data_IF_558520131882
#
_entry.id   IF_558520131882
#
_cell.length_a   1.000
_cell.length_b   1.000
_cell.length_c   1.000
_cell.angle_alpha   90.00
_cell.angle_beta   90.00
_cell.angle_gamma   90.00
#
_symmetry.space_group_name_H-M   'P 1'
#
loop_
_entity.id
_entity.type
_entity.pdbx_description
1 polymer ?
#
# COMPACT_ATOMS: atom_id res chain seq x y z
N UNK A 1 0.29 41.96 -59.82
CA UNK A 1 1.19 41.58 -59.19
C UNK A 1 1.03 40.26 -59.74
N UNK A 2 2.94 39.69 -59.58
CA UNK A 2 3.55 38.66 -60.59
C UNK A 2 2.76 37.18 -59.97
N UNK A 3 2.57 36.00 -60.85
CA UNK A 3 2.37 34.88 -60.98
C UNK A 3 3.83 34.23 -60.22
N UNK A 4 5.03 34.67 -59.47
CA UNK A 4 6.14 33.97 -59.35
C UNK A 4 5.47 34.32 -57.53
N UNK A 5 4.76 35.07 -56.96
CA UNK A 5 4.54 35.47 -55.06
C UNK A 5 3.13 33.87 -55.20
N UNK A 6 2.44 33.80 -55.57
CA UNK A 6 1.28 32.58 -56.18
C UNK A 6 1.75 31.30 -55.98
N UNK A 7 3.04 31.03 -56.50
CA UNK A 7 3.22 29.58 -56.65
C UNK A 7 3.89 29.69 -55.10
N UNK A 8 4.76 30.29 -54.71
CA UNK A 8 5.45 30.05 -53.26
C UNK A 8 4.52 30.17 -52.17
N UNK A 9 3.55 30.80 -52.34
CA UNK A 9 2.51 30.36 -51.21
C UNK A 9 1.98 29.35 -51.36
N UNK A 10 1.35 29.05 -52.47
CA UNK A 10 1.03 27.59 -52.48
C UNK A 10 2.32 26.71 -52.16
N UNK A 11 3.27 26.06 -52.56
CA UNK A 11 4.65 25.50 -52.20
C UNK A 11 4.79 25.77 -50.71
N UNK A 12 4.50 26.51 -49.88
CA UNK A 12 4.53 27.01 -48.43
C UNK A 12 3.77 26.19 -47.69
N UNK A 13 2.37 26.20 -48.23
CA UNK A 13 1.04 26.14 -47.29
C UNK A 13 1.28 24.37 -47.71
N UNK A 14 1.60 23.71 -48.97
CA UNK A 14 1.90 22.16 -49.52
C UNK A 14 2.49 21.81 -48.03
N UNK A 15 3.97 22.42 -48.08
CA UNK A 15 4.87 21.93 -47.09
C UNK A 15 4.64 21.97 -45.60
N UNK A 16 3.88 23.19 -45.19
CA UNK A 16 2.70 23.26 -43.46
C UNK A 16 2.17 22.07 -43.52
N UNK A 17 1.27 21.98 -44.67
CA UNK A 17 0.19 20.88 -44.57
C UNK A 17 0.99 19.36 -44.66
N UNK A 18 2.35 19.30 -45.02
CA UNK A 18 2.86 17.73 -45.02
C UNK A 18 4.06 17.65 -43.48
N UNK A 19 4.03 19.07 -43.14
CA UNK A 19 4.51 18.89 -41.57
C UNK A 19 3.56 18.63 -40.50
N UNK A 20 2.37 19.10 -40.73
CA UNK A 20 1.52 18.64 -39.82
C UNK A 20 0.82 17.04 -40.10
N UNK A 21 0.83 17.04 -41.11
CA UNK A 21 0.70 15.47 -40.81
C UNK A 21 1.78 14.46 -40.54
N UNK A 22 2.57 15.00 -40.76
CA UNK A 22 4.16 13.98 -39.82
C UNK A 22 3.73 14.14 -38.43
N UNK A 23 3.65 15.71 -37.92
CA UNK A 23 3.62 15.53 -36.61
C UNK A 23 2.44 14.59 -36.40
N UNK A 24 1.14 14.32 -36.77
CA UNK A 24 -0.25 13.77 -36.02
C UNK A 24 0.18 12.41 -36.56
N UNK A 25 0.94 11.81 -37.41
CA UNK A 25 1.40 10.48 -37.53
C UNK A 25 2.35 10.17 -36.26
N UNK A 26 3.51 11.08 -36.17
CA UNK A 26 4.42 11.11 -34.70
C UNK A 26 3.81 10.74 -33.31
N UNK A 27 2.24 11.72 -33.23
CA UNK A 27 1.68 11.73 -32.12
C UNK A 27 0.89 10.18 -31.61
N UNK A 28 0.45 10.03 -33.58
CA UNK A 28 -0.39 8.76 -33.19
C UNK A 28 0.64 7.16 -32.71
N UNK A 29 1.84 7.55 -33.48
CA UNK A 29 2.57 6.50 -32.94
C UNK A 29 3.08 6.15 -31.39
N UNK A 30 3.36 7.46 -31.11
CA UNK A 30 3.82 7.46 -29.47
C UNK A 30 2.81 7.33 -28.41
N UNK A 31 1.36 7.72 -28.86
CA UNK A 31 0.52 7.85 -28.00
C UNK A 31 0.02 5.40 -28.27
N UNK A 32 -0.09 5.37 -29.54
CA UNK A 32 -0.02 3.96 -29.17
C UNK A 32 1.16 2.84 -28.82
N UNK A 33 2.24 3.56 -28.39
CA UNK A 33 2.99 2.95 -28.35
C UNK A 33 2.83 3.02 -26.63
N UNK A 34 2.59 4.38 -25.64
CA UNK A 34 2.61 4.24 -24.70
C UNK A 34 1.30 3.41 -24.19
N UNK A 35 0.33 3.28 -25.47
CA UNK A 35 -1.06 2.52 -24.53
C UNK A 35 -0.72 0.70 -24.79
N UNK A 36 0.26 0.12 -25.67
CA UNK A 36 0.78 -0.80 -25.54
C UNK A 36 1.44 -1.19 -24.64
N UNK A 37 1.98 -0.15 -23.95
CA UNK A 37 2.86 -0.73 -22.73
C UNK A 37 2.48 -0.39 -21.51
N UNK A 38 1.19 0.47 -21.42
CA UNK A 38 0.55 0.43 -19.76
C UNK A 38 -0.87 -0.87 -20.54
N UNK A 39 -0.93 -1.18 -21.16
CA UNK A 39 -1.66 -2.52 -21.19
C UNK A 39 -1.03 -3.96 -21.17
N UNK A 40 0.52 -3.55 -21.40
CA UNK A 40 1.25 -4.77 -21.08
C UNK A 40 1.07 -5.24 -20.05
N UNK A 41 1.51 -3.63 -18.95
CA UNK A 41 1.99 -3.57 -17.33
C UNK A 41 0.45 -4.26 -16.83
N UNK A 42 -0.05 -3.77 -16.87
CA UNK A 42 -1.38 -4.33 -16.69
C UNK A 42 -2.24 -5.42 -17.05
N UNK A 43 -1.15 -6.19 -18.15
CA UNK A 43 -1.71 -7.10 -18.38
C UNK A 43 -1.22 -8.55 -17.42
N UNK A 44 0.42 -7.70 -16.97
CA UNK A 44 1.39 -8.46 -16.01
C UNK A 44 0.20 -8.44 -14.72
N UNK A 45 -0.24 -7.19 -14.31
CA UNK A 45 -0.82 -7.15 -13.05
C UNK A 45 -1.77 -7.90 -12.82
N UNK A 46 -2.40 -8.49 -13.81
CA UNK A 46 -4.01 -9.40 -13.90
C UNK A 46 -3.37 -10.72 -12.89
N UNK A 47 -2.41 -11.17 -13.21
CA UNK A 47 -1.83 -12.43 -12.36
C UNK A 47 -1.55 -12.21 -10.67
N UNK A 48 -1.90 -11.11 -10.42
CA UNK A 48 -1.43 -10.68 -9.03
C UNK A 48 -2.87 -10.64 -8.51
N UNK A 49 -3.56 -9.73 -9.01
CA UNK A 49 -5.02 -9.48 -8.71
C UNK A 49 -5.76 -10.54 -8.07
N UNK A 50 -5.76 -11.69 -8.20
CA UNK A 50 -6.18 -12.53 -7.20
C UNK A 50 -5.95 -12.58 -5.89
N UNK A 51 -4.51 -12.76 -5.70
CA UNK A 51 -3.98 -12.23 -4.46
C UNK A 51 -4.47 -11.43 -3.60
N UNK A 52 -4.34 -10.36 -4.45
CA UNK A 52 -4.34 -8.82 -4.12
C UNK A 52 -5.97 -8.69 -3.40
N UNK A 53 -7.02 -9.30 -4.05
CA UNK A 53 -8.37 -9.40 -3.65
C UNK A 53 -8.32 -10.42 -2.39
N UNK A 54 -7.75 -11.45 -2.21
CA UNK A 54 -7.51 -12.15 -1.58
C UNK A 54 -6.96 -11.74 -0.17
N UNK A 55 -5.98 -10.56 -0.09
CA UNK A 55 -5.44 -10.12 0.64
C UNK A 55 -6.35 -9.23 1.84
N UNK A 56 -7.04 -8.44 0.81
CA UNK A 56 -7.87 -7.41 1.36
C UNK A 56 -9.42 -7.85 1.66
N UNK A 57 -9.78 -9.01 1.46
CA UNK A 57 -10.79 -9.84 2.04
C UNK A 57 -10.39 -10.18 3.37
N UNK A 58 -9.21 -10.75 3.65
CA UNK A 58 -9.18 -11.49 4.76
C UNK A 58 -8.39 -10.42 5.88
N UNK A 59 -8.44 -8.87 5.40
CA UNK A 59 -8.17 -7.79 5.94
C UNK A 59 -9.66 -7.42 6.68
N UNK A 60 -10.32 -7.45 5.99
CA UNK A 60 -11.55 -7.21 6.05
C UNK A 60 -12.29 -8.20 6.93
N UNK A 61 -11.98 -9.29 6.68
CA UNK A 61 -12.98 -10.18 7.79
C UNK A 61 -12.18 -10.60 9.42
N UNK A 62 -11.03 -9.64 9.18
CA UNK A 62 -10.10 -9.58 10.17
C UNK A 62 -10.49 -8.00 11.29
N UNK A 63 -10.47 -6.97 10.27
CA UNK A 63 -11.54 -6.34 10.98
C UNK A 63 -12.70 -6.12 11.36
N UNK A 64 -13.65 -6.81 10.97
CA UNK A 64 -14.85 -6.44 11.92
C UNK A 64 -14.95 -7.12 13.56
N UNK A 65 -13.68 -7.29 13.83
CA UNK A 65 -13.65 -7.36 15.56
C UNK A 65 -13.15 -5.64 15.67
N UNK A 66 -13.99 -4.93 16.79
CA UNK A 66 -13.83 -3.50 17.46
C UNK A 66 -12.34 -3.70 17.90
N UNK A 67 -11.41 -4.44 17.58
CA UNK A 67 -10.15 -3.94 18.57
C UNK A 67 -8.92 -3.97 17.42
N UNK A 68 -8.22 -2.90 17.59
CA UNK A 68 -6.95 -2.72 17.40
C UNK A 68 -6.08 -4.06 16.50
N UNK A 69 -5.61 -5.09 18.06
CA UNK A 69 -4.79 -6.49 17.18
C UNK A 69 -5.49 -7.45 17.97
N UNK A 70 -5.41 -8.40 17.37
CA UNK A 70 -5.65 -9.60 17.46
C UNK A 70 -4.39 -10.49 18.10
N UNK A 71 -4.40 -11.89 18.24
CA UNK A 71 -2.98 -12.77 18.54
C UNK A 71 -2.09 -12.82 17.57
N UNK A 72 -1.05 -13.07 16.89
CA UNK A 72 0.10 -13.09 15.79
C UNK A 72 -0.60 -14.09 15.24
N UNK A 73 -1.19 -15.20 15.68
CA UNK A 73 -1.73 -16.41 15.52
C UNK A 73 -2.87 -16.27 14.16
N UNK A 74 -4.08 -15.37 14.62
CA UNK A 74 -4.82 -15.08 13.68
C UNK A 74 -4.62 -14.47 12.43
N UNK A 75 -3.42 -13.28 11.99
CA UNK A 75 -2.99 -13.30 10.98
C UNK A 75 -2.02 -13.83 10.11
N UNK A 76 -1.98 -15.04 10.55
CA UNK A 76 -0.99 -15.98 9.57
C UNK A 76 -1.83 -16.30 8.48
N UNK A 77 -2.51 -16.33 8.08
CA UNK A 77 -2.95 -16.80 6.71
C UNK A 77 -3.13 -15.17 5.56
N UNK A 78 -3.39 -13.94 6.39
CA UNK A 78 -2.65 -12.87 5.93
C UNK A 78 -1.54 -12.48 5.69
N UNK A 79 -1.01 -13.09 6.64
CA UNK A 79 0.84 -12.86 6.38
C UNK A 79 1.46 -13.59 5.40
N UNK A 80 0.72 -14.82 5.37
CA UNK A 80 1.10 -15.80 4.01
C UNK A 80 0.68 -15.17 2.78
N UNK A 81 -0.19 -14.61 2.62
CA UNK A 81 -1.41 -14.13 1.46
C UNK A 81 -0.07 -12.51 0.69
N UNK A 82 -0.20 -12.07 2.09
CA UNK A 82 0.76 -10.76 2.23
C UNK A 82 1.78 -10.80 1.52
N UNK A 83 2.63 -12.00 1.85
CA UNK A 83 4.05 -12.21 1.29
C UNK A 83 3.98 -12.72 -0.74
N UNK A 84 2.71 -13.90 -0.65
CA UNK A 84 2.30 -14.10 -2.18
C UNK A 84 2.20 -13.13 -3.22
N UNK A 85 1.35 -11.67 -2.50
CA UNK A 85 0.88 -10.50 -3.04
C UNK A 85 2.03 -9.60 -3.51
N UNK A 86 3.04 -9.55 -2.60
CA UNK A 86 4.27 -8.86 -2.64
C UNK A 86 5.25 -9.65 -3.61
N UNK A 87 5.69 -10.88 -3.35
CA UNK A 87 6.56 -11.20 -3.98
C UNK A 87 5.94 -10.86 -5.67
N UNK A 88 4.56 -11.11 -5.68
CA UNK A 88 4.09 -11.15 -7.18
C UNK A 88 4.01 -9.57 -7.58
N UNK A 89 3.84 -8.89 -7.20
CA UNK A 89 3.94 -7.42 -7.17
C UNK A 89 6.04 -7.24 -7.72
N UNK A 90 6.31 -7.29 -7.09
CA UNK A 90 7.65 -6.57 -6.73
C UNK A 90 8.54 -7.43 -7.80
N UNK A 91 8.40 -8.99 -8.66
CA UNK A 91 8.85 -9.41 -10.04
C UNK A 91 8.64 -8.37 -11.49
N UNK A 92 7.69 -7.27 -11.13
CA UNK A 92 7.26 -6.52 -11.98
C UNK A 92 8.28 -5.06 -12.15
N UNK A 93 8.85 -4.90 -12.62
CA UNK A 93 9.18 -4.00 -12.77
C UNK A 93 8.47 -2.67 -13.41
N UNK A 94 7.82 -2.27 -13.04
CA UNK A 94 6.82 -0.95 -13.81
C UNK A 94 6.32 -0.19 -12.61
N UNK A 95 6.37 1.04 -13.06
CA UNK A 95 5.25 2.00 -12.44
C UNK A 95 4.17 1.51 -11.74
N UNK A 96 3.38 0.73 -11.86
CA UNK A 96 2.53 0.66 -11.70
C UNK A 96 2.14 -0.09 -10.41
N UNK A 97 3.50 -1.21 -10.41
CA UNK A 97 3.70 -2.10 -9.01
C UNK A 97 4.48 -1.19 -7.99
N UNK A 98 4.87 0.18 -8.02
CA UNK A 98 5.01 0.65 -7.16
C UNK A 98 3.71 1.23 -6.49
N UNK A 99 3.03 1.95 -7.05
CA UNK A 99 1.59 2.06 -6.32
C UNK A 99 1.19 0.75 -5.99
N UNK A 100 0.92 0.06 -6.40
CA UNK A 100 -0.20 -1.25 -5.53
C UNK A 100 1.12 -1.28 -4.57
N UNK A 101 2.20 -1.64 -4.77
CA UNK A 101 3.04 -1.56 -2.77
C UNK A 101 2.63 -1.08 -2.24
N UNK A 102 2.58 0.22 -2.46
CA UNK A 102 2.42 1.45 -1.46
C UNK A 102 1.23 0.80 -0.71
N UNK A 103 -0.21 1.02 -1.53
CA UNK A 103 -1.46 0.01 -1.21
C UNK A 103 -1.32 -1.32 -0.15
N UNK A 104 -0.33 -1.77 -0.50
CA UNK A 104 0.67 -3.10 0.51
C UNK A 104 1.39 -2.76 1.68
N UNK A 105 1.19 -1.55 2.51
CA UNK A 105 1.86 -1.05 3.85
C UNK A 105 1.59 -1.89 4.47
N UNK A 106 -0.22 -1.84 4.94
CA UNK A 106 -0.22 -3.03 6.29
C UNK A 106 -0.08 -4.12 5.81
N UNK A 107 0.54 -4.98 5.14
CA UNK A 107 0.93 -6.31 4.66
C UNK A 107 2.41 -6.52 5.48
N UNK A 108 3.15 -5.03 5.46
CA UNK A 108 4.92 -5.35 6.14
C UNK A 108 4.13 -5.60 7.70
N UNK A 109 3.46 -4.92 8.35
CA UNK A 109 3.33 -4.85 9.18
C UNK A 109 2.84 -6.35 9.87
N UNK A 110 1.36 -7.02 9.07
CA UNK A 110 0.83 -8.54 9.25
C UNK A 110 1.99 -9.31 9.53
N UNK A 111 2.95 -9.11 8.49
CA UNK A 111 4.15 -9.92 8.25
C UNK A 111 5.34 -9.95 9.11
N UNK A 112 4.94 -8.82 9.76
CA UNK A 112 6.22 -8.46 10.85
C UNK A 112 5.19 -9.53 11.83
N UNK A 113 4.15 -8.44 12.51
CA UNK A 113 3.19 -9.26 13.82
C UNK A 113 3.30 -10.37 14.00
N UNK A 114 3.12 -11.25 12.82
CA UNK A 114 2.61 -12.45 12.90
C UNK A 114 4.23 -13.71 12.97
N UNK A 115 5.44 -12.70 12.67
CA UNK A 115 6.31 -13.70 12.71
C UNK A 115 7.22 -12.86 13.93
N UNK A 116 8.32 -12.08 13.12
CA UNK A 116 9.28 -11.61 14.47
C UNK A 116 9.06 -10.72 15.53
N UNK A 117 7.82 -10.10 15.53
CA UNK A 117 7.34 -9.66 16.26
C UNK A 117 6.59 -10.61 17.26
N UNK A 118 5.90 -11.96 17.11
CA UNK A 118 5.46 -12.60 17.59
C UNK A 118 5.05 -12.96 18.62
N UNK A 119 6.56 -13.34 19.78
CA UNK A 119 6.63 -13.71 20.48
C UNK A 119 6.69 -12.56 21.62
N UNK A 120 7.07 -11.44 21.15
CA UNK A 120 6.88 -9.89 21.75
C UNK A 120 5.13 -9.88 22.18
N UNK A 121 4.28 -9.98 21.43
CA UNK A 121 3.16 -9.49 21.34
C UNK A 121 2.48 -10.71 22.10
N UNK A 122 2.94 -12.18 21.70
CA UNK A 122 2.21 -13.04 22.73
C UNK A 122 2.84 -12.50 24.84
N UNK A 123 4.05 -12.49 24.95
CA UNK A 123 3.82 -11.30 26.02
C UNK A 123 3.46 -10.02 26.55
N UNK A 124 3.01 -8.87 25.59
CA UNK A 124 2.03 -8.17 25.85
C UNK A 124 0.62 -8.35 25.63
N UNK A 125 0.48 -9.47 24.78
CA UNK A 125 -1.11 -9.97 25.45
C UNK A 125 -0.74 -10.44 26.58
N UNK A 126 0.07 -11.39 27.42
CA UNK A 126 -0.04 -11.55 28.72
C UNK A 126 -0.54 -11.07 29.87
N UNK A 127 0.17 -9.72 29.29
CA UNK A 127 -0.38 -8.02 30.13
C UNK A 127 -1.79 -7.28 30.06
N UNK A 128 -2.65 -7.77 29.07
CA UNK A 128 -3.62 -7.09 28.68
C UNK A 128 -4.54 -6.83 30.24
N UNK A 129 -4.44 -7.85 30.96
CA UNK A 129 -5.47 -7.53 32.13
C UNK A 129 -4.85 -7.14 33.28
N UNK A 130 -3.61 -6.22 32.83
CA UNK A 130 -2.76 -5.69 34.40
C UNK A 130 -2.97 -4.99 34.59
N UNK A 131 -3.83 -3.81 34.24
CA UNK A 131 -4.41 -2.35 34.49
C UNK A 131 -3.48 -1.76 33.48
N UNK A 132 -3.02 -2.49 32.44
CA UNK A 132 -2.26 -1.10 31.47
C UNK A 132 -3.05 -0.61 30.44
N UNK A 133 -3.56 0.28 30.86
CA UNK A 133 -4.66 0.64 29.77
C UNK A 133 -4.66 0.98 28.05
N UNK A 134 -3.40 0.97 27.81
CA UNK A 134 -3.17 1.25 26.37
C UNK A 134 -3.26 -0.51 25.71
N UNK A 135 -2.70 -1.47 26.24
CA UNK A 135 -2.80 -2.92 26.11
C UNK A 135 -4.08 -3.40 26.35
N UNK A 136 -5.08 -2.78 27.38
CA UNK A 136 -6.12 -3.23 27.56
C UNK A 136 -6.73 -3.09 26.10
N UNK A 137 -7.13 -1.47 25.46
CA UNK A 137 -7.18 -1.01 24.12
C UNK A 137 -6.91 -1.68 23.26
N UNK A 138 -5.75 -1.70 23.17
CA UNK A 138 -5.03 -2.43 22.16
C UNK A 138 -5.60 -4.05 21.65
N UNK A 139 -5.63 -4.99 22.55
CA UNK A 139 -6.05 -6.31 22.48
C UNK A 139 -7.67 -6.48 23.09
N UNK A 140 -8.14 -6.05 24.32
CA UNK A 140 -9.34 -6.20 24.46
C UNK A 140 -10.71 -5.23 24.51
N UNK A 141 -10.21 -4.07 24.22
CA UNK A 141 -11.52 -3.30 24.22
C UNK A 141 -12.16 -3.29 22.48
N UNK A 142 -13.63 -3.48 22.41
CA UNK A 142 -14.15 -2.47 21.82
C UNK A 142 -13.25 -1.20 21.53
N UNK A 143 -13.25 -0.87 20.19
CA UNK A 143 -12.86 0.91 20.14
C UNK A 143 -14.00 0.98 20.65
N UNK A 144 -13.60 2.77 21.65
CA UNK A 144 -14.56 3.50 22.33
C UNK A 144 -14.93 4.30 21.40
N UNK A 145 -16.74 4.13 21.52
CA UNK A 145 -17.43 4.32 19.74
C UNK A 145 -17.00 5.76 19.37
N UNK A 146 -16.67 6.79 20.58
CA UNK A 146 -16.94 8.19 20.84
C UNK A 146 -15.19 8.88 20.71
N UNK A 147 -14.45 7.76 20.09
CA UNK A 147 -13.16 8.32 19.73
C UNK A 147 -12.80 8.39 18.21
N UNK A 148 -12.48 8.64 17.97
CA UNK A 148 -11.72 8.48 16.59
C UNK A 148 -10.78 7.81 16.38
N UNK A 149 -10.38 6.36 15.74
CA UNK A 149 -9.88 5.54 15.67
C UNK A 149 -8.58 5.47 15.21
N UNK A 150 -7.90 7.03 14.33
CA UNK A 150 -6.49 7.26 13.92
C UNK A 150 -6.11 7.96 15.60
N UNK A 151 -7.07 8.68 15.82
CA UNK A 151 -6.66 9.40 17.39
C UNK A 151 -6.06 8.49 18.66
N UNK A 152 -7.82 7.44 18.84
CA UNK A 152 -6.92 6.35 19.50
C UNK A 152 -5.49 5.50 19.10
N UNK A 153 -5.20 4.96 17.96
CA UNK A 153 -4.32 5.14 17.53
C UNK A 153 -3.17 5.37 17.98
N UNK A 154 -2.81 6.88 17.27
CA UNK A 154 -1.71 7.55 17.76
C UNK A 154 -1.45 7.87 19.12
N UNK A 155 -2.48 8.29 19.97
CA UNK A 155 -2.30 8.32 21.34
C UNK A 155 -1.84 6.72 22.29
N UNK A 156 -1.83 5.87 21.76
CA UNK A 156 -1.07 4.33 22.44
C UNK A 156 -0.16 3.82 22.22
N UNK A 157 0.63 4.95 21.31
CA UNK A 157 1.87 4.48 20.43
C UNK A 157 3.10 4.56 21.92
N UNK A 158 3.38 5.32 22.88
CA UNK A 158 3.92 5.70 23.29
C UNK A 158 4.10 4.95 24.44
N UNK A 159 2.91 4.15 24.95
CA UNK A 159 2.61 3.53 26.16
C UNK A 159 2.83 1.87 25.04
N UNK A 160 2.61 1.90 24.10
CA UNK A 160 3.05 0.36 23.45
C UNK A 160 4.47 0.19 23.63
N UNK A 161 5.38 1.55 23.43
CA UNK A 161 6.87 1.03 22.87
C UNK A 161 7.62 1.34 24.06
N UNK A 162 6.62 1.65 24.92
CA UNK A 162 7.30 1.67 26.76
C UNK A 162 7.25 -0.21 26.83
N UNK A 163 6.09 -0.33 26.47
CA UNK A 163 5.90 -1.87 26.84
C UNK A 163 6.21 -2.81 26.24
N UNK A 164 6.88 -2.77 25.08
CA UNK A 164 7.34 -3.33 24.56
C UNK A 164 9.72 -3.45 24.90
N UNK A 165 9.57 -2.19 25.21
CA UNK A 165 10.76 -1.73 26.33
C UNK A 165 11.21 -2.71 27.61
N UNK A 166 9.97 -2.47 28.26
CA UNK A 166 10.14 -3.45 29.69
C UNK A 166 9.43 -4.97 29.64
N UNK A 167 9.19 -5.86 28.57
CA UNK A 167 8.79 -6.56 28.12
C UNK A 167 9.67 -7.18 27.38
N UNK A 168 9.92 -6.93 26.60
CA UNK A 168 10.39 -7.63 25.04
C UNK A 168 12.09 -7.56 24.80
N UNK A 169 12.59 -8.55 24.69
CA UNK A 169 13.99 -8.18 24.62
C UNK A 169 14.50 -7.88 22.89
N UNK A 170 15.93 -7.19 23.02
CA UNK A 170 16.56 -7.57 21.80
C UNK A 170 15.84 -6.20 20.60
N UNK A 171 15.85 -4.90 20.76
CA UNK A 171 15.84 -3.70 19.89
C UNK A 171 14.38 -4.01 19.47
N UNK A 172 13.61 -4.75 19.43
CA UNK A 172 11.87 -4.91 18.81
C UNK A 172 11.22 -3.99 18.83
N UNK A 173 12.00 -2.49 19.41
CA UNK A 173 11.08 -1.73 19.22
C UNK A 173 11.12 -0.55 18.00
N UNK A 174 12.20 -0.86 17.58
CA UNK A 174 12.84 0.15 16.70
C UNK A 174 12.09 -0.66 15.05
N UNK A 175 11.83 -2.22 15.17
CA UNK A 175 10.87 -2.78 14.43
C UNK A 175 9.87 -2.36 14.72
N UNK A 176 9.21 -2.69 15.95
CA UNK A 176 7.71 -2.40 15.87
C UNK A 176 7.21 -0.86 15.14
N UNK A 177 7.89 0.32 15.45
CA UNK A 177 7.85 2.06 15.35
C UNK A 177 8.19 1.70 13.71
N UNK A 178 8.66 1.00 13.20
CA UNK A 178 9.21 1.37 11.31
C UNK A 178 7.78 0.63 10.86
N UNK A 179 7.59 -0.90 11.42
CA UNK A 179 6.14 -1.71 10.66
C UNK A 179 5.16 -0.74 11.18
N UNK A 180 4.62 -0.48 12.03
CA UNK A 180 3.54 0.17 12.80
C UNK A 180 3.06 1.26 11.81
N UNK A 181 4.49 2.07 11.50
CA UNK A 181 3.90 3.06 10.44
C UNK A 181 3.17 2.92 9.34
N UNK A 182 3.58 1.75 8.77
CA UNK A 182 2.99 1.14 7.61
C UNK A 182 1.84 0.55 8.02
N UNK A 183 0.83 0.35 9.00
CA UNK A 183 -0.50 -0.18 9.28
C UNK A 183 -1.11 1.25 9.57
N UNK A 184 -0.70 2.29 9.75
CA UNK A 184 -1.23 3.78 10.47
C UNK A 184 -2.22 3.75 9.48
N UNK A 185 -1.71 3.99 7.88
CA UNK A 185 -2.70 4.29 7.01
C UNK A 185 -4.06 4.02 6.64
N UNK A 186 -3.78 2.37 7.13
CA UNK A 186 -5.21 1.72 6.93
C UNK A 186 -6.15 2.12 8.03
N UNK A 187 -5.59 2.73 9.46
CA UNK A 187 -6.29 3.12 10.31
C UNK A 187 -7.28 4.51 10.27
N UNK A 188 -6.57 5.45 9.36
CA UNK A 188 -6.40 6.50 9.68
C UNK A 188 -6.81 7.12 8.39
N UNK A 189 -7.06 6.11 7.06
CA UNK A 189 -6.97 6.95 5.92
C UNK A 189 -5.80 7.99 5.42
N UNK A 190 -5.70 7.55 4.31
CA UNK A 190 -4.84 8.53 3.22
C UNK A 190 -4.71 10.04 3.70
N UNK A 191 -3.79 10.96 5.00
CA UNK A 191 -4.30 12.14 4.85
C UNK A 191 -2.86 12.60 4.24
#
# INVERSE_FOLDING_TARGET
MKGSTRKALIGVGVAVTIILILLIITFIVIYVHLVMERNAEHGQLKHCVPMIESVTRLENDLNVTQRFLRTPSAYRQLAEKCEEAIKCVTVMDSPISADVLHSFSPCHFYIYYNRDFSACADLLIAKKDDGIACLNTLFNDIYEPDVDECEQWDSLQECIKTQIENTCSGGIKAGYEKEAANLRPSICGDT
#
